data_IF_140887702657
#
_entry.id   IF_140887702657
#
_cell.length_a   1.000
_cell.length_b   1.000
_cell.length_c   1.000
_cell.angle_alpha   90.00
_cell.angle_beta   90.00
_cell.angle_gamma   90.00
#
_symmetry.space_group_name_H-M   'P 1'
#
loop_
_entity.id
_entity.type
_entity.pdbx_description
1 polymer ?
#
# COMPACT_ATOMS: atom_id res chain seq x y z
N UNK A 1 19.73 10.61 -9.21
CA UNK A 1 18.17 10.86 -9.21
C UNK A 1 17.50 9.40 -9.14
N UNK A 2 16.61 9.44 -7.92
CA UNK A 2 16.17 7.95 -8.22
C UNK A 2 15.07 7.62 -9.13
N UNK A 3 14.74 6.01 -9.00
CA UNK A 3 14.49 5.51 -10.36
C UNK A 3 13.41 4.27 -9.21
N UNK A 4 11.97 4.67 -8.95
CA UNK A 4 10.73 3.69 -8.75
C UNK A 4 10.74 2.57 -9.95
N UNK A 5 10.85 1.31 -9.45
CA UNK A 5 10.32 0.52 -10.57
C UNK A 5 9.22 -0.26 -9.50
N UNK A 6 7.81 0.03 -10.66
CA UNK A 6 6.80 -0.68 -10.31
C UNK A 6 5.48 -0.38 -10.95
N UNK A 7 4.67 -1.10 -10.51
CA UNK A 7 2.89 -1.19 -11.29
C UNK A 7 1.88 0.30 -10.74
N UNK A 8 1.88 0.79 -11.65
CA UNK A 8 0.17 1.41 -10.89
C UNK A 8 -0.84 1.46 -9.85
N UNK A 9 -0.95 -0.14 -10.24
CA UNK A 9 -2.10 -0.56 -10.00
C UNK A 9 -2.05 -1.55 -8.77
N UNK A 10 -0.72 -1.04 -8.17
CA UNK A 10 0.10 -1.82 -6.85
C UNK A 10 0.24 -1.34 -5.46
N UNK A 11 -0.48 -1.98 -4.72
CA UNK A 11 -0.20 -1.02 -3.18
C UNK A 11 0.31 -0.36 -3.00
N UNK A 12 1.28 -2.14 -2.67
CA UNK A 12 2.90 -1.72 -1.99
C UNK A 12 3.85 -0.66 -3.33
N UNK A 13 3.45 -0.33 -4.12
CA UNK A 13 3.69 0.87 -5.40
C UNK A 13 3.21 2.07 -5.02
N UNK A 14 2.24 2.13 -4.63
CA UNK A 14 1.66 3.33 -3.85
C UNK A 14 2.20 3.59 -2.38
N UNK A 15 2.53 2.46 -1.58
CA UNK A 15 2.84 2.83 -0.49
C UNK A 15 4.51 3.46 -0.29
N UNK A 16 5.27 3.18 -1.78
CA UNK A 16 6.36 4.01 -1.82
C UNK A 16 6.09 5.23 -2.29
N UNK A 17 5.25 5.33 -3.37
CA UNK A 17 5.31 6.63 -4.20
C UNK A 17 4.25 7.67 -3.34
N UNK A 18 3.49 7.41 -2.38
CA UNK A 18 3.20 7.90 -1.13
C UNK A 18 3.54 9.02 -0.08
N UNK A 19 5.26 8.07 0.29
CA UNK A 19 5.93 8.91 0.78
C UNK A 19 6.89 9.51 -0.18
N UNK A 20 7.04 9.30 -1.07
CA UNK A 20 7.92 10.87 -2.25
C UNK A 20 7.16 11.64 -2.56
N UNK A 21 5.42 11.44 -2.76
CA UNK A 21 4.78 13.00 -3.16
C UNK A 21 4.82 13.52 -1.65
N UNK A 22 4.53 13.07 -0.41
CA UNK A 22 4.51 13.58 0.94
C UNK A 22 6.03 14.34 0.86
N UNK A 23 7.09 13.73 0.59
CA UNK A 23 8.55 14.08 1.01
C UNK A 23 9.15 15.19 -0.43
N UNK A 24 8.05 15.05 -1.04
CA UNK A 24 8.69 15.91 -2.22
C UNK A 24 9.75 15.69 -2.94
N UNK A 25 10.21 14.52 -3.27
CA UNK A 25 10.99 14.23 -3.96
C UNK A 25 10.79 13.91 -5.08
N UNK A 26 11.44 14.24 -6.28
CA UNK A 26 11.40 13.65 -7.17
C UNK A 26 12.46 12.30 -8.12
N UNK A 27 11.51 11.59 -8.80
CA UNK A 27 11.93 10.47 -9.03
C UNK A 27 11.47 9.73 -10.22
N UNK A 28 12.26 9.13 -11.10
CA UNK A 28 11.88 8.19 -12.32
C UNK A 28 10.99 7.08 -12.32
N UNK A 29 9.17 7.44 -12.56
CA UNK A 29 8.63 5.85 -12.56
C UNK A 29 9.41 5.21 -13.74
N UNK A 30 9.48 4.31 -13.02
CA UNK A 30 9.57 2.66 -14.05
C UNK A 30 8.37 1.82 -13.96
N UNK A 31 7.34 2.17 -14.99
CA UNK A 31 6.29 0.89 -14.80
C UNK A 31 6.80 -0.50 -15.16
N UNK A 32 6.55 -1.69 -14.54
CA UNK A 32 6.46 -2.92 -15.05
C UNK A 32 5.44 -3.49 -15.49
N UNK A 33 5.23 -3.86 -16.51
CA UNK A 33 4.37 -4.67 -17.13
C UNK A 33 5.00 -5.12 -18.57
N UNK A 34 3.66 -5.48 -19.35
CA UNK A 34 4.08 -6.23 -20.93
C UNK A 34 4.97 -5.38 -21.75
N UNK A 35 4.56 -3.95 -21.35
CA UNK A 35 4.73 -2.93 -22.25
C UNK A 35 6.48 -2.21 -22.44
N UNK A 36 7.07 -2.73 -20.96
CA UNK A 36 7.94 -2.22 -20.55
C UNK A 36 8.82 -3.48 -20.04
N UNK A 37 9.24 -5.11 -20.92
CA UNK A 37 10.02 -6.39 -20.26
C UNK A 37 11.00 -5.77 -19.77
N UNK A 38 12.04 -4.96 -20.22
CA UNK A 38 12.97 -4.37 -19.67
C UNK A 38 13.19 -4.13 -18.01
N UNK A 39 11.77 -3.62 -17.79
CA UNK A 39 11.82 -3.36 -16.40
C UNK A 39 11.27 -4.31 -15.44
N UNK A 40 10.64 -5.55 -16.27
CA UNK A 40 10.55 -6.98 -15.71
C UNK A 40 12.08 -7.73 -15.51
N UNK A 41 12.67 -7.76 -16.33
CA UNK A 41 14.31 -8.71 -16.13
C UNK A 41 14.71 -8.15 -14.88
N UNK A 42 14.54 -6.24 -14.84
CA UNK A 42 15.36 -6.08 -13.63
C UNK A 42 15.17 -6.05 -12.47
N UNK A 43 13.78 -6.33 -12.30
CA UNK A 43 13.28 -6.67 -10.89
C UNK A 43 13.59 -8.30 -10.94
N UNK A 44 13.32 -9.25 -11.61
CA UNK A 44 13.99 -10.79 -11.75
C UNK A 44 15.50 -11.11 -10.75
N UNK A 45 16.24 -9.96 -11.22
CA UNK A 45 17.67 -9.62 -10.48
C UNK A 45 17.37 -8.85 -9.21
N UNK A 46 16.52 -8.29 -8.96
CA UNK A 46 16.89 -7.36 -7.91
C UNK A 46 15.82 -6.80 -7.45
N UNK A 47 14.54 -7.63 -7.70
CA UNK A 47 13.39 -7.39 -6.70
C UNK A 47 12.72 -8.95 -5.78
N UNK A 48 14.07 -8.58 -5.11
CA UNK A 48 14.23 -9.73 -4.31
C UNK A 48 14.07 -10.64 -4.36
N UNK A 49 14.22 -12.15 -3.78
CA UNK A 49 13.85 -13.81 -4.16
C UNK A 49 13.03 -13.59 -4.91
N UNK A 50 11.98 -13.24 -5.15
CA UNK A 50 11.05 -13.50 -6.03
C UNK A 50 10.47 -12.48 -7.36
N UNK A 51 11.43 -11.18 -7.58
CA UNK A 51 11.16 -10.26 -8.29
C UNK A 51 9.98 -9.68 -8.56
N UNK A 52 9.88 -8.50 -6.97
CA UNK A 52 8.60 -8.34 -6.48
C UNK A 52 9.00 -6.86 -6.41
N UNK A 53 7.93 -6.17 -6.90
CA UNK A 53 7.92 -4.48 -7.19
C UNK A 53 7.40 -3.88 -5.66
N UNK A 54 7.32 -2.38 -4.79
CA UNK A 54 8.68 -2.05 -5.55
C UNK A 54 9.60 -1.90 -5.13
N UNK A 55 11.15 -1.69 -5.95
CA UNK A 55 12.05 -1.85 -5.80
C UNK A 55 12.07 0.05 -6.64
N UNK A 56 13.40 0.15 -5.29
CA UNK A 56 13.48 1.72 -5.63
C UNK A 56 15.31 1.74 -5.53
N UNK A 57 16.06 2.21 -6.65
CA UNK A 57 17.12 2.79 -6.99
C UNK A 57 17.69 3.88 -6.97
N UNK A 58 18.39 4.09 -5.95
CA UNK A 58 19.34 5.00 -5.83
C UNK A 58 20.80 5.10 -5.53
N UNK A 59 21.08 5.58 -6.80
CA UNK A 59 22.86 6.03 -7.24
C UNK A 59 23.42 4.25 -7.82
N UNK A 60 23.95 3.74 -6.39
CA UNK A 60 24.24 2.41 -6.78
C UNK A 60 23.61 1.34 -5.64
N UNK A 61 22.92 1.86 -5.10
CA UNK A 61 21.90 1.61 -3.76
C UNK A 61 20.88 0.90 -4.72
N UNK A 62 20.43 -0.69 -4.53
CA UNK A 62 19.18 -0.93 -4.71
C UNK A 62 18.33 -1.47 -3.38
N UNK A 63 16.82 -1.31 -3.73
CA UNK A 63 15.82 -1.54 -2.36
C UNK A 63 14.54 -2.38 -2.53
N UNK A 64 14.38 -3.08 -1.88
CA UNK A 64 12.94 -3.37 -2.09
C UNK A 64 12.50 -3.54 -0.80
N UNK A 65 11.16 -4.02 -0.53
CA UNK A 65 10.37 -3.76 0.37
C UNK A 65 9.57 -2.34 0.75
N UNK A 66 8.85 -2.13 0.78
CA UNK A 66 8.46 -1.07 0.43
C UNK A 66 8.13 -0.15 1.51
N UNK A 67 8.17 -1.28 2.79
CA UNK A 67 8.57 -0.14 4.10
C UNK A 67 10.03 0.05 4.36
N UNK A 68 10.77 -0.46 4.05
CA UNK A 68 12.24 0.09 3.68
C UNK A 68 12.63 1.08 2.82
N UNK A 69 11.85 1.10 1.72
CA UNK A 69 12.26 2.21 1.01
C UNK A 69 11.17 3.64 1.61
N UNK A 70 10.20 3.77 1.84
CA UNK A 70 9.73 4.45 3.05
C UNK A 70 10.52 4.76 4.59
N UNK A 71 11.09 4.63 4.61
CA UNK A 71 12.51 4.45 5.69
C UNK A 71 14.05 5.04 5.23
N UNK A 72 14.35 4.34 4.10
CA UNK A 72 15.41 5.17 3.20
C UNK A 72 15.34 6.56 2.89
N UNK A 73 13.79 6.94 2.40
CA UNK A 73 13.79 8.19 2.18
C UNK A 73 13.48 9.13 2.86
N UNK A 74 13.09 8.78 4.38
CA UNK A 74 12.89 9.14 5.89
C UNK A 74 14.09 9.55 6.19
N UNK A 75 14.99 8.80 6.21
CA UNK A 75 16.51 9.00 6.69
C UNK A 75 17.60 9.41 5.96
N UNK A 76 17.43 9.36 4.57
CA UNK A 76 18.13 10.25 3.52
C UNK A 76 18.05 11.14 2.54
N UNK A 77 16.61 11.45 2.24
CA UNK A 77 16.14 12.02 1.48
C UNK A 77 15.11 12.91 1.92
N UNK A 78 14.39 12.88 2.81
CA UNK A 78 13.16 13.90 3.56
C UNK A 78 13.43 13.73 4.78
N UNK A 79 14.62 13.99 5.71
CA UNK A 79 14.59 13.47 7.37
C UNK A 79 13.78 14.84 7.84
N UNK A 80 12.93 15.71 7.18
CA UNK A 80 12.04 17.07 8.03
C UNK A 80 11.03 16.49 7.36
N UNK A 81 10.32 15.63 6.51
CA UNK A 81 8.82 15.31 6.11
C UNK A 81 7.96 14.28 6.53
N UNK A 82 8.70 14.13 8.20
CA UNK A 82 7.86 13.61 9.09
C UNK A 82 7.02 11.74 8.99
N UNK A 83 7.80 11.40 8.01
CA UNK A 83 7.55 9.78 7.49
C UNK A 83 8.05 8.82 8.68
N UNK A 84 8.78 8.95 9.25
CA UNK A 84 9.14 8.60 10.27
C UNK A 84 9.54 9.36 11.67
N UNK A 85 8.95 8.96 13.16
CA UNK A 85 9.69 9.79 14.21
C UNK A 85 11.39 9.70 14.52
N UNK A 86 11.78 10.63 15.14
CA UNK A 86 13.09 10.69 15.24
C UNK A 86 13.11 9.79 16.61
N UNK A 87 12.40 9.83 17.32
CA UNK A 87 12.80 9.13 18.84
C UNK A 87 12.06 8.00 18.51
N UNK A 88 12.68 6.86 18.84
CA UNK A 88 13.17 5.23 18.99
C UNK A 88 11.64 4.84 19.38
N UNK A 89 11.29 4.91 20.38
CA UNK A 89 9.99 4.04 20.61
C UNK A 89 8.94 4.77 20.12
N UNK A 90 8.92 6.13 19.61
CA UNK A 90 7.62 6.45 18.42
C UNK A 90 8.27 6.05 16.92
N UNK A 91 9.13 5.64 16.96
CA UNK A 91 9.42 5.02 15.62
C UNK A 91 8.39 3.66 15.39
N UNK A 92 9.29 2.51 16.73
CA UNK A 92 8.64 1.71 16.86
C UNK A 92 7.38 1.55 16.91
N UNK A 93 6.65 2.29 17.34
CA UNK A 93 5.08 2.46 17.34
C UNK A 93 4.51 2.76 16.00
N UNK A 94 5.16 3.42 15.08
CA UNK A 94 4.61 3.71 13.49
C UNK A 94 5.35 2.38 12.55
N UNK A 95 6.41 1.41 13.31
CA UNK A 95 6.83 0.33 12.50
C UNK A 95 5.63 -0.67 12.92
N UNK A 96 5.20 -0.71 14.15
CA UNK A 96 3.97 -1.44 14.12
C UNK A 96 2.82 -1.54 13.34
N UNK A 97 2.80 -0.05 13.30
CA UNK A 97 1.41 -0.07 12.53
C UNK A 97 1.59 0.16 11.41
N UNK A 98 2.59 -0.19 10.76
CA UNK A 98 3.23 -0.42 8.94
C UNK A 98 2.97 -1.95 9.26
N UNK A 99 3.24 -2.88 9.93
CA UNK A 99 3.18 -4.45 10.27
C UNK A 99 1.67 -4.78 10.12
N UNK A 100 0.72 -4.04 10.47
CA UNK A 100 -0.74 -3.97 10.63
C UNK A 100 -1.18 -4.21 10.03
N UNK A 101 -1.15 -2.94 9.02
CA UNK A 101 -1.62 -2.65 7.43
C UNK A 101 -1.48 -3.54 6.83
N UNK A 102 0.22 -3.80 6.12
CA UNK A 102 0.74 -5.36 5.63
C UNK A 102 0.33 -6.78 5.84
N UNK A 103 0.12 -7.03 7.02
CA UNK A 103 0.29 -8.31 7.75
C UNK A 103 -1.22 -8.94 7.57
N UNK A 104 -2.15 -7.79 8.32
CA UNK A 104 -3.36 -8.00 8.82
C UNK A 104 -4.55 -7.33 8.17
N UNK A 105 -4.40 -6.60 6.92
CA UNK A 105 -5.11 -5.82 6.26
C UNK A 105 -4.95 -6.39 4.64
N UNK A 106 -3.53 -6.19 4.30
CA UNK A 106 -3.26 -6.33 2.94
C UNK A 106 -3.12 -7.62 2.82
N UNK A 107 -2.68 -8.56 3.68
CA UNK A 107 -2.23 -10.11 3.58
C UNK A 107 -3.64 -10.67 2.99
N UNK A 108 -4.75 -10.70 4.50
CA UNK A 108 -6.12 -11.12 3.77
C UNK A 108 -6.82 -10.43 2.57
N UNK A 109 -6.79 -9.41 2.66
CA UNK A 109 -7.16 -8.86 1.08
C UNK A 109 -6.29 -9.94 -0.17
N UNK A 110 -5.13 -9.60 -0.15
CA UNK A 110 -4.50 -9.91 -1.28
C UNK A 110 -4.64 -11.90 -1.61
N UNK A 111 -4.97 -12.75 -0.45
CA UNK A 111 -5.25 -13.79 -0.08
C UNK A 111 -7.03 -14.19 -1.43
N UNK A 112 -7.52 -12.89 -1.54
CA UNK A 112 -9.25 -12.65 -1.65
C UNK A 112 -8.47 -12.72 -3.40
N UNK A 113 -7.81 -11.98 -3.64
CA UNK A 113 -6.98 -11.52 -4.90
C UNK A 113 -6.16 -12.90 -5.68
N UNK A 114 -5.81 -13.33 -5.02
CA UNK A 114 -4.83 -14.56 -5.36
C UNK A 114 -6.06 -15.79 -5.76
N UNK A 115 -6.85 -15.75 -4.69
CA UNK A 115 -7.83 -17.33 -5.40
C UNK A 115 -8.55 -16.80 -6.71
N UNK A 116 -9.07 -15.68 -6.96
CA UNK A 116 -9.39 -15.23 -8.48
C UNK A 116 -8.49 -15.70 -9.04
N UNK A 117 -6.99 -15.02 -8.81
CA UNK A 117 -6.09 -15.12 -9.62
C UNK A 117 -5.66 -16.79 -10.33
N UNK A 118 -6.25 -17.62 -9.09
CA UNK A 118 -5.72 -19.00 -9.03
C UNK A 118 -6.70 -19.74 -9.82
N UNK A 119 -7.81 -19.05 -9.81
CA UNK A 119 -9.19 -19.69 -10.52
C UNK A 119 -10.23 -18.90 -10.86
N UNK A 120 -9.58 -18.21 -11.45
CA UNK A 120 -10.88 -17.36 -12.15
C UNK A 120 -12.39 -17.30 -12.69
N UNK A 121 -12.63 -18.34 -13.14
CA UNK A 121 -14.22 -19.30 -13.24
C UNK A 121 -15.08 -19.74 -12.23
N UNK A 122 -14.10 -20.02 -10.92
CA UNK A 122 -14.53 -21.01 -9.74
C UNK A 122 -13.50 -20.49 -8.69
N UNK A 123 -13.33 -19.34 -8.13
CA UNK A 123 -12.42 -19.50 -6.73
C UNK A 123 -13.18 -19.73 -5.48
N UNK A 124 -11.68 -20.72 -4.72
CA UNK A 124 -12.46 -20.79 -3.55
C UNK A 124 -13.48 -19.96 -2.19
N UNK A 125 -14.92 -20.72 -2.89
CA UNK A 125 -15.77 -19.61 -2.22
C UNK A 125 -15.22 -19.43 -0.29
N UNK A 126 -15.06 -21.03 0.51
CA UNK A 126 -14.87 -20.84 1.58
C UNK A 126 -13.24 -19.88 2.05
N UNK A 127 -12.45 -20.00 1.58
CA UNK A 127 -10.78 -19.85 1.41
C UNK A 127 -11.22 -17.71 1.63
N UNK A 128 -12.25 -17.19 0.21
CA UNK A 128 -12.32 -16.15 0.21
C UNK A 128 -13.29 -15.51 1.84
N UNK A 129 -14.24 -16.00 1.91
CA UNK A 129 -15.11 -15.83 3.52
C UNK A 129 -14.57 -15.83 4.40
N UNK A 130 -12.89 -16.98 4.68
CA UNK A 130 -12.02 -17.07 5.68
C UNK A 130 -11.28 -15.46 5.42
N UNK A 131 -10.87 -15.19 4.21
CA UNK A 131 -10.26 -13.98 4.38
C UNK A 131 -10.67 -12.85 4.61
N UNK A 132 -12.10 -12.76 4.39
CA UNK A 132 -13.34 -11.50 4.67
C UNK A 132 -13.31 -11.75 5.92
N UNK A 133 -13.30 -12.70 6.87
CA UNK A 133 -13.41 -12.82 8.06
C UNK A 133 -12.47 -11.76 8.84
N UNK A 134 -11.36 -12.65 8.77
CA UNK A 134 -9.84 -12.13 8.98
C UNK A 134 -10.03 -10.40 8.46
N UNK A 135 -10.31 -9.97 7.66
CA UNK A 135 -10.33 -8.35 7.75
C UNK A 135 -11.65 -7.87 8.45
N UNK A 136 -12.61 -8.54 8.46
CA UNK A 136 -13.26 -8.03 9.75
C UNK A 136 -13.07 -8.02 11.13
N UNK A 137 -12.45 -8.69 11.50
CA UNK A 137 -11.29 -8.99 13.19
C UNK A 137 -10.30 -7.83 13.12
N UNK A 138 -9.80 -7.63 11.36
CA UNK A 138 -9.21 -6.45 11.64
C UNK A 138 -9.48 -4.92 11.55
N UNK A 139 -10.60 -4.80 10.82
CA UNK A 139 -11.46 -3.08 10.63
C UNK A 139 -11.94 -3.33 12.41
N UNK A 140 -12.11 -4.24 13.08
CA UNK A 140 -12.55 -4.29 14.97
C UNK A 140 -11.22 -3.55 15.17
N UNK A 141 -10.35 -4.13 14.77
CA UNK A 141 -8.99 -4.05 15.54
C UNK A 141 -8.97 -2.20 15.37
N UNK A 142 -8.54 -1.63 14.02
CA UNK A 142 -8.66 -0.70 13.86
C UNK A 142 -9.33 0.48 14.09
N UNK A 143 -10.82 -0.09 14.19
CA UNK A 143 -11.39 1.28 14.59
C UNK A 143 -11.44 1.83 16.19
N UNK A 144 -11.10 0.58 17.32
CA UNK A 144 -11.11 0.50 18.27
C UNK A 144 -9.36 1.43 18.30
N UNK A 145 -8.67 1.23 17.66
CA UNK A 145 -7.22 1.84 18.13
C UNK A 145 -7.87 3.23 17.32
N UNK A 146 -8.26 3.43 16.52
CA UNK A 146 -8.53 5.12 16.17
C UNK A 146 -8.91 5.72 16.70
N UNK A 147 -9.68 5.23 17.89
CA UNK A 147 -10.34 6.26 19.37
C UNK A 147 -9.05 7.05 20.03
N UNK A 148 -8.17 6.36 19.64
CA UNK A 148 -6.79 7.49 20.42
C UNK A 148 -5.62 7.72 19.28
N UNK A 149 -5.98 7.91 17.97
CA UNK A 149 -5.32 8.65 17.11
C UNK A 149 -5.33 9.82 16.45
N UNK A 150 -5.01 10.73 16.37
CA UNK A 150 -5.07 11.74 15.82
C UNK A 150 -4.94 11.24 13.84
N UNK A 151 -6.05 11.18 13.14
CA UNK A 151 -6.21 11.32 11.92
C UNK A 151 -6.05 12.12 10.71
N UNK A 152 -5.94 13.61 11.17
CA UNK A 152 -5.36 14.68 10.83
C UNK A 152 -4.34 14.90 11.00
N UNK A 153 -3.20 14.24 11.59
CA UNK A 153 -1.98 14.41 11.32
C UNK A 153 -0.82 14.55 9.91
N UNK A 154 0.36 14.60 9.89
CA UNK A 154 0.88 14.57 8.87
C UNK A 154 0.96 13.42 8.60
N UNK A 155 1.36 12.90 7.34
CA UNK A 155 1.61 11.46 6.64
C UNK A 155 2.83 10.73 7.00
N UNK A 156 3.19 9.78 7.52
CA UNK A 156 3.56 9.28 8.19
C UNK A 156 3.56 7.65 7.73
N UNK A 157 4.93 6.76 8.40
CA UNK A 157 4.22 5.27 7.73
C UNK A 157 3.35 4.68 7.98
N UNK A 158 2.62 4.81 8.66
CA UNK A 158 1.67 4.47 9.26
C UNK A 158 0.18 5.03 7.72
N UNK A 159 0.33 6.14 7.34
CA UNK A 159 -0.79 6.73 6.24
C UNK A 159 -0.40 5.89 4.94
N UNK A 160 1.11 6.17 4.96
CA UNK A 160 1.54 5.01 3.58
C UNK A 160 1.36 3.65 3.65
N UNK A 161 1.02 3.13 4.43
CA UNK A 161 0.58 1.55 4.82
C UNK A 161 -0.67 1.66 4.60
N UNK A 162 -1.60 2.10 5.08
CA UNK A 162 -3.15 2.20 5.58
C UNK A 162 -3.88 3.04 4.21
N UNK A 163 -3.45 3.44 3.46
CA UNK A 163 -4.05 4.06 2.60
C UNK A 163 -4.60 3.07 1.31
N UNK A 164 -3.10 2.49 0.56
CA UNK A 164 -3.58 1.35 -0.38
C UNK A 164 -4.32 0.27 0.10
N UNK A 165 -3.59 -0.39 1.82
CA UNK A 165 -4.36 -1.50 2.35
C UNK A 165 -5.66 -1.48 2.52
N UNK A 166 -6.21 0.22 2.75
CA UNK A 166 -7.49 -0.10 3.59
C UNK A 166 -8.48 0.42 1.86
N UNK A 167 -8.05 0.98 0.91
CA UNK A 167 -8.24 1.26 -0.35
C UNK A 167 -9.28 0.04 -1.19
N UNK A 168 -7.62 -1.04 -1.57
CA UNK A 168 -8.16 -2.50 -1.97
C UNK A 168 -8.86 -3.24 -0.81
N UNK A 169 -8.72 -3.15 0.17
CA UNK A 169 -9.37 -4.29 1.25
C UNK A 169 -10.34 -3.97 1.35
N UNK A 170 -11.14 -2.41 1.13
CA UNK A 170 -12.57 -1.98 0.79
C UNK A 170 -13.14 -2.88 -0.68
N UNK A 171 -12.56 -2.87 -1.21
CA UNK A 171 -12.74 -3.54 -2.77
C UNK A 171 -12.99 -5.11 -2.41
N UNK A 172 -12.45 -5.48 -1.85
CA UNK A 172 -12.77 -7.31 -1.30
C UNK A 172 -13.95 -7.40 -0.34
N UNK A 173 -13.80 -6.50 0.66
CA UNK A 173 -15.08 -6.53 2.02
C UNK A 173 -15.00 -5.20 2.22
N UNK A 174 -16.08 -4.56 2.26
CA UNK A 174 -16.70 -3.45 2.10
C UNK A 174 -16.81 -2.97 3.70
N UNK A 175 -15.76 -1.65 4.00
CA UNK A 175 -15.96 -1.24 4.84
C UNK A 175 -17.44 -0.74 5.46
N UNK A 176 -17.91 -1.69 6.66
CA UNK A 176 -19.53 -1.26 6.78
C UNK A 176 -20.06 -0.16 8.37
N UNK A 177 -21.23 -0.15 8.40
CA UNK A 177 -21.41 1.28 9.11
C UNK A 177 -21.04 0.68 10.60
N UNK A 178 -20.62 -0.28 10.71
CA UNK A 178 -19.80 -1.03 12.18
C UNK A 178 -18.65 -0.34 12.72
N UNK A 179 -18.30 0.35 11.46
CA UNK A 179 -16.44 1.12 11.39
C UNK A 179 -16.53 2.67 10.80
N UNK A 180 -17.58 3.10 11.75
CA UNK A 180 -17.48 4.39 11.59
C UNK A 180 -16.24 5.66 11.33
N UNK A 181 -15.49 5.27 12.30
CA UNK A 181 -14.29 6.41 12.18
C UNK A 181 -12.96 5.58 11.63
N UNK A 182 -13.41 4.32 10.88
CA UNK A 182 -12.50 3.78 9.72
C UNK A 182 -13.04 4.27 8.52
N UNK A 183 -13.83 3.98 8.41
CA UNK A 183 -14.58 4.37 6.99
C UNK A 183 -14.65 5.85 6.88
N UNK A 184 -14.88 6.55 8.41
CA UNK A 184 -14.23 8.21 7.57
C UNK A 184 -12.67 8.47 7.27
N UNK A 185 -11.96 7.43 8.19
CA UNK A 185 -10.03 7.52 7.78
C UNK A 185 -9.95 7.19 6.35
N UNK A 186 -10.45 6.07 6.08
CA UNK A 186 -10.08 5.60 4.57
C UNK A 186 -10.95 6.89 3.02
N UNK A 187 -11.84 7.27 3.73
CA UNK A 187 -12.14 8.55 3.11
C UNK A 187 -11.04 9.76 3.22
N UNK A 188 -10.62 10.05 4.27
CA UNK A 188 -9.46 11.32 4.42
C UNK A 188 -8.57 11.12 4.11
N UNK A 189 -8.13 9.52 4.18
CA UNK A 189 -6.72 9.36 3.15
C UNK A 189 -6.81 9.37 1.96
N UNK A 190 -7.91 9.05 0.93
CA UNK A 190 -8.22 8.91 -0.23
C UNK A 190 -8.18 10.36 -1.32
N UNK A 191 -8.85 11.54 -0.04
CA UNK A 191 -8.78 12.82 -0.24
C UNK A 191 -7.05 13.23 -0.22
N UNK A 192 -6.49 12.85 0.56
CA UNK A 192 -4.85 13.49 0.63
C UNK A 192 -4.55 13.49 -0.85
N UNK A 193 -3.82 14.70 -1.02
CA UNK A 193 -3.55 15.03 -3.01
C UNK A 193 -2.25 13.57 -2.89
N UNK A 194 -1.30 13.31 -2.32
CA UNK A 194 -0.34 12.14 -2.24
C UNK A 194 -1.05 10.88 -2.79
N UNK A 195 -2.08 10.70 -2.24
CA UNK A 195 -2.42 9.39 -2.60
C UNK A 195 -3.48 9.58 -3.27
N UNK A 196 -4.13 10.42 -3.78
CA UNK A 196 -5.01 10.66 -4.67
C UNK A 196 -4.36 10.68 -6.03
N UNK A 197 -3.16 11.02 -6.51
CA UNK A 197 -2.70 10.99 -7.30
C UNK A 197 -2.25 9.50 -7.70
N UNK A 198 -2.16 8.71 -6.53
CA UNK A 198 -1.82 6.93 -7.07
C UNK A 198 -3.15 6.70 -7.67
N UNK A 199 -4.51 6.46 -6.79
CA UNK A 199 -5.16 6.33 -7.21
C UNK A 199 -6.12 7.12 -9.16
N UNK A 200 -5.61 8.14 -8.87
CA UNK A 200 -5.88 8.32 -10.25
C UNK A 200 -4.64 7.81 -11.20
N UNK A 201 -3.61 7.53 -11.23
CA UNK A 201 -3.06 6.63 -11.81
C UNK A 201 -3.20 4.86 -11.98
N UNK A 202 -3.77 4.56 -10.85
CA UNK A 202 -4.57 3.07 -11.15
C UNK A 202 -5.55 2.93 -11.64
N UNK A 203 -6.19 4.34 -12.06
CA UNK A 203 -7.60 4.65 -12.52
C UNK A 203 -7.66 3.30 -13.74
N UNK A 204 -7.10 3.48 -14.79
CA UNK A 204 -7.28 2.62 -16.13
C UNK A 204 -6.96 1.74 -16.31
N UNK A 205 -6.02 1.16 -15.01
CA UNK A 205 -5.79 -0.52 -14.52
C UNK A 205 -7.24 -1.33 -13.62
N UNK A 206 -8.63 -0.50 -13.39
CA UNK A 206 -9.57 -1.05 -12.60
C UNK A 206 -9.84 -2.16 -12.96
N UNK A 207 -9.80 -2.07 -14.80
CA UNK A 207 -10.71 -3.82 -15.02
C UNK A 207 -9.92 -5.11 -14.92
N UNK A 208 -8.61 -4.30 -14.37
CA UNK A 208 -7.80 -5.87 -14.13
C UNK A 208 -7.85 -6.43 -12.89
N UNK A 209 -8.56 -5.78 -12.03
CA UNK A 209 -9.16 -6.24 -10.73
C UNK A 209 -9.37 -7.38 -10.36
N UNK A 210 -8.72 -8.61 -10.27
CA UNK A 210 -9.50 -9.92 -10.40
C UNK A 210 -10.80 -10.40 -10.01
N UNK A 211 -11.05 -10.13 -8.28
CA UNK A 211 -12.69 -10.33 -7.93
C UNK A 211 -13.30 -8.74 -8.68
N UNK A 212 -13.05 -8.28 -9.73
CA UNK A 212 -13.66 -6.57 -10.25
C UNK A 212 -13.58 -5.81 -9.41
N UNK A 213 -13.04 -4.73 -9.85
CA UNK A 213 -13.63 -3.48 -9.06
C UNK A 213 -14.86 -2.47 -8.83
N UNK A 214 -15.13 -2.06 -7.86
CA UNK A 214 -16.27 -1.19 -8.14
C UNK A 214 -16.78 -0.44 -8.52
N UNK A 215 -17.89 0.35 -9.03
CA UNK A 215 -17.83 1.62 -9.58
C UNK A 215 -17.53 2.41 -9.33
N UNK A 216 -17.10 2.79 -7.74
CA UNK A 216 -16.17 3.22 -6.69
C UNK A 216 -15.23 3.64 -6.09
N UNK A 217 -14.45 4.92 -5.92
CA UNK A 217 -13.41 4.39 -5.41
C UNK A 217 -13.61 4.54 -3.88
#
# INVERSE_FOLDING_TARGET
>A
MLALYGHPFSSYTWKAQIALHTAGVDYEFREVGPEHPANGEFLCTHGGPWGKFPVLVDGEQVLFEASVIVEHLALHHAPGAGLLPRDPAAALAVRMLDRVFDNYVMSPMQDVVNEHLRNAAAPDVERCAEARGRLERSYAWVERWLAGYDTTGPVTLIECAAAPALFYAHWVHPIGTAFPMLGAWRANLNARPEVARCIAAGRPFRGYFPPGAPQED
#
